data_IF_954373605384
#
_entry.id   IF_954373605384
#
_cell.length_a   1.000
_cell.length_b   1.000
_cell.length_c   1.000
_cell.angle_alpha   90.00
_cell.angle_beta   90.00
_cell.angle_gamma   90.00
#
_symmetry.space_group_name_H-M   'P 1'
#
loop_
_entity.id
_entity.type
_entity.pdbx_description
1 polymer ?
#
# COMPACT_ATOMS: atom_id res chain seq x y z
N UNK A 1 -3.90 7.44 -14.98
CA UNK A 1 -3.82 6.74 -13.62
C UNK A 1 -5.05 6.80 -12.98
N UNK A 2 -4.59 5.36 -12.23
CA UNK A 2 -6.25 4.30 -11.45
C UNK A 2 -6.30 5.36 -10.42
N UNK A 3 -6.50 6.69 -9.76
CA UNK A 3 -6.72 7.21 -8.59
C UNK A 3 -7.08 6.27 -7.71
N UNK A 4 -8.63 5.75 -7.93
CA UNK A 4 -8.88 4.70 -6.88
C UNK A 4 -8.03 3.74 -6.01
N UNK A 5 -7.24 2.70 -7.34
CA UNK A 5 -6.35 1.95 -6.43
C UNK A 5 -5.12 2.68 -6.11
N UNK A 6 -4.58 3.50 -6.21
CA UNK A 6 -3.47 4.43 -5.63
C UNK A 6 -3.96 4.98 -4.39
N UNK A 7 -5.63 5.45 -3.91
CA UNK A 7 -5.51 5.77 -2.70
C UNK A 7 -5.69 4.69 -1.86
N UNK A 8 -6.34 3.49 -2.42
CA UNK A 8 -6.79 2.13 -1.96
C UNK A 8 -5.19 1.70 -1.16
N UNK A 9 -4.32 1.68 -2.32
CA UNK A 9 -2.49 1.39 -1.59
C UNK A 9 -1.67 2.05 -0.77
N UNK A 10 -2.16 3.70 -1.01
CA UNK A 10 -2.20 4.56 -0.13
C UNK A 10 -2.43 4.35 1.50
N UNK A 11 -3.67 4.43 1.41
CA UNK A 11 -4.62 4.15 2.65
C UNK A 11 -3.92 2.51 3.23
N UNK A 12 -4.02 1.70 2.80
CA UNK A 12 -3.22 0.37 3.40
C UNK A 12 -1.94 0.40 3.81
N UNK A 13 -0.97 1.53 2.90
CA UNK A 13 0.69 1.80 3.92
C UNK A 13 0.08 2.35 4.80
N UNK A 14 -0.30 4.13 5.20
CA UNK A 14 -0.23 4.51 5.98
C UNK A 14 -1.42 3.46 7.65
N UNK A 15 -2.43 3.17 6.84
CA UNK A 15 -2.75 2.10 7.72
C UNK A 15 -1.75 0.91 8.80
N UNK A 16 -0.69 0.69 7.81
CA UNK A 16 0.03 -0.37 8.51
C UNK A 16 0.91 0.40 9.05
N UNK A 17 1.32 1.75 8.96
CA UNK A 17 2.41 2.06 9.84
C UNK A 17 2.01 2.96 10.84
N UNK A 18 0.41 3.34 10.76
CA UNK A 18 -0.35 4.06 12.00
C UNK A 18 -0.22 2.44 13.48
N UNK A 19 -0.51 1.36 12.65
CA UNK A 19 -1.04 0.12 13.41
C UNK A 19 0.52 -0.76 13.59
N UNK A 20 1.42 -0.34 13.20
CA UNK A 20 3.12 -0.42 13.85
C UNK A 20 3.70 0.50 15.04
N UNK A 21 3.07 1.48 14.81
CA UNK A 21 3.62 2.66 15.81
C UNK A 21 2.45 2.67 16.78
N UNK A 22 1.42 2.37 16.81
CA UNK A 22 0.58 1.42 18.37
C UNK A 22 1.28 0.41 19.10
N UNK A 23 2.12 -0.43 18.31
CA UNK A 23 2.62 -1.95 18.62
C UNK A 23 1.18 -2.78 18.46
N UNK A 24 0.21 -2.65 17.94
CA UNK A 24 -0.68 -3.40 18.16
C UNK A 24 -0.74 -4.75 16.87
N UNK A 25 0.40 -4.98 16.50
CA UNK A 25 0.90 -5.78 15.45
C UNK A 25 2.05 -6.02 15.70
N UNK A 26 2.52 -7.16 15.18
CA UNK A 26 3.86 -7.83 15.42
C UNK A 26 4.58 -7.19 13.97
N UNK A 27 5.91 -6.76 13.93
CA UNK A 27 6.47 -5.90 13.29
C UNK A 27 6.80 -6.87 11.80
N UNK A 28 6.89 -8.27 11.72
CA UNK A 28 7.01 -8.69 10.49
C UNK A 28 5.52 -8.65 10.18
N UNK A 29 4.16 -9.12 10.69
CA UNK A 29 3.45 -8.82 9.76
C UNK A 29 2.96 -7.48 9.48
N UNK A 30 3.13 -6.52 9.83
CA UNK A 30 2.72 -5.26 9.44
C UNK A 30 3.79 -4.46 8.29
N UNK A 31 5.40 -5.26 8.25
CA UNK A 31 6.35 -5.34 6.86
C UNK A 31 5.62 -5.86 5.49
N UNK A 32 4.58 -6.90 6.01
CA UNK A 32 4.02 -7.32 4.75
C UNK A 32 2.94 -6.72 4.14
N UNK A 33 2.10 -5.79 5.16
CA UNK A 33 0.88 -4.98 4.88
C UNK A 33 1.75 -3.81 3.96
N UNK A 34 2.66 -3.47 4.35
CA UNK A 34 2.94 -2.20 3.94
C UNK A 34 4.04 -2.16 2.68
N UNK A 35 4.48 -3.73 2.45
CA UNK A 35 4.78 -4.45 0.90
C UNK A 35 3.71 -4.55 0.11
N UNK A 36 2.65 -4.74 0.58
CA UNK A 36 1.63 -5.01 0.03
C UNK A 36 1.26 -3.79 -0.46
N UNK A 37 0.47 -2.59 0.17
CA UNK A 37 0.21 -1.17 -0.21
C UNK A 37 1.25 -0.39 -1.36
N UNK A 38 2.21 -0.55 -0.44
CA UNK A 38 3.02 0.09 -2.05
C UNK A 38 3.01 -1.15 -3.37
N UNK A 39 2.78 -1.99 -3.03
CA UNK A 39 2.86 -2.92 -4.46
C UNK A 39 1.71 -2.33 -5.02
N UNK A 40 0.21 -1.93 -4.47
CA UNK A 40 -0.52 -1.68 -4.86
C UNK A 40 -0.70 -0.18 -5.54
N UNK A 41 0.37 0.48 -4.92
CA UNK A 41 0.80 1.73 -5.28
C UNK A 41 1.45 1.72 -7.23
N UNK A 42 2.42 0.94 -7.18
CA UNK A 42 3.06 0.83 -8.34
C UNK A 42 2.16 -0.06 -9.28
N UNK A 43 1.76 -1.22 -8.77
CA UNK A 43 0.58 -1.40 -10.06
C UNK A 43 -0.12 -0.08 -10.50
N UNK A 44 -0.76 0.60 -9.65
CA UNK A 44 -1.69 1.83 -10.26
C UNK A 44 -0.87 2.70 -11.24
N UNK A 45 0.53 2.71 -11.18
CA UNK A 45 0.91 3.45 -12.05
C UNK A 45 1.29 3.15 -13.10
N UNK A 46 1.81 1.14 -13.11
CA UNK A 46 2.02 0.62 -14.21
C UNK A 46 0.67 0.24 -15.19
N UNK A 47 -0.16 -0.14 -14.34
CA UNK A 47 -1.78 -0.35 -15.13
C UNK A 47 -2.18 1.17 -15.92
N UNK A 48 -1.47 2.19 -16.16
CA UNK A 48 -1.57 3.15 -16.97
C UNK A 48 -0.36 3.74 -17.99
N UNK A 49 0.57 2.73 -17.77
CA UNK A 49 1.35 2.71 -18.88
C UNK A 49 1.14 1.56 -19.87
N UNK A 50 0.57 0.64 -19.59
CA UNK A 50 -0.19 -0.89 -20.46
C UNK A 50 -0.99 -0.22 -20.98
N UNK A 51 -1.53 1.06 -20.73
CA UNK A 51 -3.04 1.64 -21.41
C UNK A 51 -2.59 2.40 -22.33
N UNK A 52 -1.49 2.99 -22.23
CA UNK A 52 -0.73 3.68 -23.96
C UNK A 52 -0.45 3.06 -24.73
#
# INVERSE_FOLDING_TARGET
MNRILFITGLCIALMAAALLFFSIIEPGVAAIIGILGIGLIAASGMSHIKRM
#
